data_IF_840148636332
#
_entry.id   IF_840148636332
#
_cell.length_a   1.000
_cell.length_b   1.000
_cell.length_c   1.000
_cell.angle_alpha   90.00
_cell.angle_beta   90.00
_cell.angle_gamma   90.00
#
_symmetry.space_group_name_H-M   'P 1'
#
loop_
_entity.id
_entity.type
_entity.pdbx_description
1 polymer ?
#
# COMPACT_ATOMS: atom_id res chain seq x y z
N UNK A 1 -5.53 -58.70 -8.38
CA UNK A 1 -5.32 -57.75 -9.15
C UNK A 1 -6.25 -56.49 -8.95
N UNK A 2 -5.71 -55.13 -8.44
CA UNK A 2 -5.61 -54.00 -8.62
C UNK A 2 -6.71 -53.75 -7.65
N UNK A 3 -6.77 -52.93 -6.58
CA UNK A 3 -5.96 -51.45 -6.39
C UNK A 3 -5.90 -50.67 -5.55
N UNK A 4 -4.37 -50.13 -5.10
CA UNK A 4 -4.66 -48.23 -4.43
C UNK A 4 -5.51 -48.03 -2.86
N UNK A 5 -4.44 -48.82 -2.30
CA UNK A 5 -4.35 -47.86 -0.96
C UNK A 5 -4.72 -45.86 -1.06
N UNK A 6 -5.55 -45.45 -0.89
CA UNK A 6 -5.97 -44.01 -0.89
C UNK A 6 -5.44 -43.37 0.25
N UNK A 7 -4.60 -42.95 0.58
CA UNK A 7 -3.61 -41.96 1.79
C UNK A 7 -4.45 -40.99 1.70
N UNK A 8 -5.56 -40.94 2.69
CA UNK A 8 -6.00 -39.86 3.18
C UNK A 8 -4.86 -38.79 3.69
N UNK A 9 -4.80 -38.06 2.76
CA UNK A 9 -4.08 -36.73 2.90
C UNK A 9 -4.96 -35.68 3.79
N UNK A 10 -5.42 -35.54 5.13
CA UNK A 10 -5.93 -34.61 6.17
C UNK A 10 -5.38 -32.90 5.63
N UNK A 11 -6.46 -32.72 4.83
CA UNK A 11 -6.45 -31.36 4.64
C UNK A 11 -6.62 -30.27 6.18
N UNK A 12 -4.97 -30.26 6.73
CA UNK A 12 -4.96 -28.95 7.83
C UNK A 12 -5.39 -27.77 7.01
N UNK A 13 -6.51 -27.31 7.08
CA UNK A 13 -6.69 -25.87 6.50
C UNK A 13 -6.02 -25.42 7.57
N UNK A 14 -5.22 -24.34 7.78
CA UNK A 14 -4.69 -23.45 8.89
C UNK A 14 -5.68 -21.84 8.69
N UNK A 15 -6.84 -22.24 9.40
CA UNK A 15 -7.52 -21.00 9.50
C UNK A 15 -6.31 -19.63 9.92
N UNK A 16 -5.73 -18.89 8.90
CA UNK A 16 -5.23 -18.36 9.61
C UNK A 16 -6.36 -16.90 10.12
N UNK A 17 -6.29 -17.22 10.69
CA UNK A 17 -6.82 -15.90 11.86
C UNK A 17 -6.29 -14.43 11.75
N UNK A 18 -6.71 -13.44 10.96
CA UNK A 18 -6.11 -12.22 10.49
C UNK A 18 -5.36 -11.07 11.81
N UNK A 19 -3.98 -11.59 11.36
CA UNK A 19 -2.79 -11.12 11.97
C UNK A 19 -2.99 -9.73 11.86
N UNK A 20 -2.92 -9.00 13.10
CA UNK A 20 -3.05 -7.80 12.30
C UNK A 20 -1.81 -7.11 11.90
N UNK A 21 -0.48 -6.36 11.53
CA UNK A 21 0.46 -6.10 11.03
C UNK A 21 1.10 -5.25 12.06
N UNK A 22 2.14 -5.63 13.00
CA UNK A 22 2.33 -4.98 13.91
C UNK A 22 4.10 -5.38 13.94
N UNK A 23 4.60 -4.12 14.40
CA UNK A 23 6.77 -4.82 15.03
C UNK A 23 6.58 -6.05 15.03
N UNK A 24 5.86 -6.52 16.25
CA UNK A 24 6.08 -7.85 16.77
C UNK A 24 5.88 -8.66 16.11
N UNK A 25 4.72 -8.54 15.53
CA UNK A 25 4.12 -10.04 14.66
C UNK A 25 5.06 -9.89 13.58
N UNK A 26 5.17 -9.13 13.16
CA UNK A 26 5.99 -8.86 12.05
C UNK A 26 7.62 -9.54 11.65
N UNK A 27 8.08 -8.79 13.41
CA UNK A 27 9.44 -9.59 13.52
C UNK A 27 9.51 -11.47 14.16
N UNK A 28 8.10 -11.70 14.49
CA UNK A 28 7.86 -12.74 14.74
C UNK A 28 7.61 -14.00 13.09
N UNK A 29 6.64 -13.20 12.47
CA UNK A 29 6.91 -13.93 11.05
C UNK A 29 7.73 -13.91 10.18
N UNK A 30 8.59 -13.13 10.22
CA UNK A 30 10.28 -12.95 9.46
C UNK A 30 11.04 -13.96 9.95
N UNK A 31 11.09 -14.29 11.36
CA UNK A 31 11.54 -15.20 12.20
C UNK A 31 11.73 -17.01 11.60
N UNK A 32 10.15 -16.42 11.84
CA UNK A 32 9.11 -18.29 11.03
C UNK A 32 9.53 -18.22 10.00
N UNK A 33 9.38 -17.60 9.20
CA UNK A 33 10.26 -17.55 7.65
C UNK A 33 11.62 -17.83 7.32
N UNK A 34 12.40 -17.19 8.47
CA UNK A 34 14.09 -17.54 8.21
C UNK A 34 13.96 -19.20 8.07
N UNK A 35 13.24 -19.34 9.35
CA UNK A 35 13.27 -20.84 9.80
C UNK A 35 13.18 -22.42 8.74
N UNK A 36 12.34 -21.25 7.87
CA UNK A 36 11.71 -22.88 6.43
C UNK A 36 12.61 -22.25 5.23
N UNK A 37 13.64 -21.18 4.93
CA UNK A 37 13.46 -20.68 3.90
C UNK A 37 15.41 -20.74 3.93
N UNK A 38 16.16 -21.08 3.33
CA UNK A 38 17.96 -21.09 3.35
C UNK A 38 18.26 -19.30 3.25
N UNK A 39 17.10 -19.02 1.88
CA UNK A 39 17.80 -17.68 1.56
C UNK A 39 17.14 -16.97 2.62
N UNK A 40 16.31 -17.00 2.69
CA UNK A 40 15.47 -15.60 3.88
C UNK A 40 16.20 -15.67 5.04
N UNK A 41 16.73 -17.38 5.65
CA UNK A 41 17.76 -17.55 6.97
C UNK A 41 18.86 -16.58 6.85
N UNK A 42 19.44 -16.65 5.27
CA UNK A 42 20.77 -15.78 5.15
C UNK A 42 20.99 -14.33 5.42
N UNK A 43 19.40 -13.85 4.76
CA UNK A 43 19.31 -12.33 4.47
C UNK A 43 18.99 -12.07 6.54
N UNK A 44 18.08 -13.00 6.99
CA UNK A 44 17.85 -12.06 8.29
C UNK A 44 18.75 -12.67 9.30
N UNK A 45 19.81 -13.50 9.10
CA UNK A 45 20.93 -13.62 9.81
C UNK A 45 22.12 -12.13 9.48
N UNK A 46 21.97 -11.46 8.53
CA UNK A 46 22.54 -10.43 8.02
C UNK A 46 22.32 -9.01 8.70
N UNK A 47 20.70 -9.14 8.54
CA UNK A 47 20.20 -7.88 8.80
C UNK A 47 18.96 -7.78 9.87
N UNK A 48 18.92 -9.27 10.54
CA UNK A 48 17.49 -8.91 11.79
C UNK A 48 16.48 -8.86 11.13
N UNK A 49 15.48 -8.66 11.64
CA UNK A 49 13.83 -8.47 11.30
C UNK A 49 13.79 -7.22 10.36
N UNK A 50 13.04 -7.24 9.44
CA UNK A 50 12.97 -6.39 8.97
C UNK A 50 11.91 -4.83 9.20
N UNK A 51 12.12 -3.88 9.27
CA UNK A 51 11.46 -2.54 9.82
C UNK A 51 10.16 -2.36 9.66
N UNK A 52 9.14 -1.59 10.24
CA UNK A 52 7.84 -1.81 9.87
C UNK A 52 8.04 -0.61 9.19
N UNK A 53 7.82 -0.81 7.89
CA UNK A 53 7.35 0.80 7.42
C UNK A 53 6.22 1.01 7.50
N UNK A 54 5.00 1.36 8.19
CA UNK A 54 4.03 1.83 8.55
C UNK A 54 3.19 3.12 7.79
N UNK A 55 2.78 3.65 7.26
CA UNK A 55 2.44 5.32 6.87
C UNK A 55 0.76 5.02 7.22
N UNK A 56 -0.27 6.30 7.82
CA UNK A 56 -0.97 6.37 8.25
C UNK A 56 -2.28 5.98 7.06
N UNK A 57 -3.48 5.54 6.98
CA UNK A 57 -4.32 5.35 6.07
C UNK A 57 -5.09 7.14 5.12
N UNK A 58 -5.16 6.78 4.17
CA UNK A 58 -6.12 8.02 3.77
C UNK A 58 -4.95 8.23 2.74
N UNK A 59 -6.20 9.77 2.10
CA UNK A 59 -5.69 10.51 1.19
C UNK A 59 -4.32 10.55 0.68
N UNK A 60 -3.78 11.36 1.87
CA UNK A 60 -2.12 12.16 1.65
C UNK A 60 -1.47 10.60 1.28
N UNK A 61 -1.47 9.59 1.97
CA UNK A 61 -0.76 8.41 1.70
C UNK A 61 -0.56 7.95 0.38
N UNK A 62 -1.74 7.21 0.11
CA UNK A 62 -2.00 7.45 -1.65
C UNK A 62 -1.96 8.19 -2.49
N UNK A 63 -1.97 9.49 -2.63
CA UNK A 63 -0.94 11.19 -3.02
C UNK A 63 -0.08 10.16 -3.07
N UNK A 64 0.81 9.88 -1.88
CA UNK A 64 1.92 9.82 -1.63
C UNK A 64 2.58 8.58 -2.50
N UNK A 65 1.94 7.64 -2.72
CA UNK A 65 2.00 6.36 -3.62
C UNK A 65 2.43 6.42 -5.41
N UNK A 66 1.46 7.36 -5.56
CA UNK A 66 1.11 7.86 -6.56
C UNK A 66 2.37 8.85 -7.39
N UNK A 67 3.01 9.86 -6.43
CA UNK A 67 3.94 10.71 -6.14
C UNK A 67 5.12 9.89 -6.36
N UNK A 68 5.34 8.54 -5.81
CA UNK A 68 6.96 7.64 -6.09
C UNK A 68 6.21 6.81 -7.34
N UNK A 69 5.79 6.49 -7.84
CA UNK A 69 5.60 5.97 -9.28
C UNK A 69 7.04 5.90 -9.81
N UNK A 70 7.97 5.26 -10.74
CA UNK A 70 8.57 5.72 -11.21
C UNK A 70 9.61 6.39 -11.05
N UNK A 71 9.85 7.43 -10.20
CA UNK A 71 11.08 8.08 -9.59
C UNK A 71 11.84 7.99 -8.35
N UNK A 72 12.51 8.71 -8.02
CA UNK A 72 13.43 8.62 -7.03
C UNK A 72 12.54 8.77 -5.79
N UNK A 73 13.19 8.24 -4.57
CA UNK A 73 12.01 8.81 -3.18
C UNK A 73 12.56 10.16 -2.89
N UNK A 74 13.61 10.82 -3.45
CA UNK A 74 14.12 12.15 -3.15
C UNK A 74 12.69 13.01 -4.18
N UNK A 75 12.97 12.82 -5.31
CA UNK A 75 12.04 13.47 -6.06
C UNK A 75 10.68 13.68 -5.48
N UNK A 76 10.17 12.07 -5.88
CA UNK A 76 8.91 11.90 -4.70
C UNK A 76 8.57 13.34 -3.71
N UNK A 77 9.24 13.16 -2.74
CA UNK A 77 9.46 14.12 -1.71
C UNK A 77 9.31 15.23 -2.08
N UNK A 78 10.14 15.53 -2.82
CA UNK A 78 10.58 17.37 -3.09
C UNK A 78 9.03 17.68 -3.69
N UNK A 79 8.46 16.57 -4.95
CA UNK A 79 6.64 17.17 -5.42
C UNK A 79 5.56 17.41 -4.71
N UNK A 80 5.72 16.25 -3.40
CA UNK A 80 4.96 16.77 -2.37
C UNK A 80 5.27 17.64 -1.44
N UNK A 81 6.36 18.28 -1.12
CA UNK A 81 6.70 19.10 -0.32
C UNK A 81 6.11 20.24 -1.17
N UNK A 82 6.42 20.72 -2.51
CA UNK A 82 5.93 21.69 -3.23
C UNK A 82 4.31 21.84 -3.60
N UNK A 83 3.30 20.15 -3.71
CA UNK A 83 2.02 20.61 -3.46
C UNK A 83 1.83 21.11 -1.78
N UNK A 84 2.47 20.73 -1.34
CA UNK A 84 2.15 20.95 0.49
C UNK A 84 2.46 22.51 0.72
N UNK A 85 3.19 23.35 -0.21
CA UNK A 85 3.49 24.77 0.00
C UNK A 85 2.42 25.36 -0.78
N UNK A 86 1.58 24.94 -1.87
CA UNK A 86 1.46 25.33 -2.71
C UNK A 86 -0.63 25.01 -2.78
N UNK A 87 -0.81 24.34 -1.90
CA UNK A 87 -2.16 23.90 -1.16
C UNK A 87 -2.32 23.61 -0.30
N UNK A 88 -2.99 24.95 0.06
CA UNK A 88 -4.25 24.88 1.39
C UNK A 88 -5.35 24.61 1.61
N UNK A 89 -6.16 23.74 2.36
CA UNK A 89 -5.60 23.23 2.59
C UNK A 89 -5.30 21.02 2.11
N UNK A 90 -4.14 21.19 2.67
CA UNK A 90 -3.78 19.72 1.60
C UNK A 90 -4.64 18.61 1.87
N UNK A 91 -5.91 19.02 1.51
CA UNK A 91 -7.03 17.87 1.43
C UNK A 91 -7.75 17.61 0.28
N UNK A 92 -8.66 16.44 0.10
CA UNK A 92 -8.86 15.94 -1.31
C UNK A 92 -10.09 17.04 -2.38
N UNK A 93 -10.69 17.60 -1.12
CA UNK A 93 -11.68 18.64 -1.58
C UNK A 93 -11.10 19.68 -2.68
N UNK A 94 -9.61 20.50 -2.15
CA UNK A 94 -8.84 21.26 -2.31
C UNK A 94 -8.01 20.87 -3.51
N UNK A 95 -7.92 19.68 -3.89
CA UNK A 95 -7.18 19.02 -5.00
C UNK A 95 -8.04 18.92 -6.38
N UNK A 96 -9.58 18.87 -6.28
CA UNK A 96 -10.45 19.28 -6.61
C UNK A 96 -10.60 20.67 -7.58
N UNK A 97 -10.51 21.09 -6.59
CA UNK A 97 -10.81 22.62 -6.71
C UNK A 97 -9.41 23.09 -7.92
N UNK A 98 -8.57 23.38 -7.69
CA UNK A 98 -7.13 23.35 -8.33
C UNK A 98 -7.26 22.91 -9.40
N UNK A 99 -7.45 21.29 -9.30
CA UNK A 99 -8.02 20.62 -11.03
C UNK A 99 -6.21 20.30 -11.66
N UNK A 100 -6.49 19.59 -12.42
CA UNK A 100 -5.28 19.03 -13.31
C UNK A 100 -4.17 19.90 -13.30
N UNK A 101 -4.69 21.10 -14.07
CA UNK A 101 -4.15 22.49 -14.84
C UNK A 101 -2.73 22.77 -13.75
N UNK A 102 -3.73 23.02 -12.56
CA UNK A 102 -2.56 23.91 -11.37
C UNK A 102 -1.73 22.46 -10.84
N UNK A 103 -1.87 21.61 -10.68
CA UNK A 103 -1.38 20.07 -10.45
C UNK A 103 0.09 20.30 -11.45
N UNK A 104 -0.75 20.12 -12.75
CA UNK A 104 0.69 20.15 -13.60
C UNK A 104 1.62 21.51 -13.80
N UNK A 105 0.88 22.80 -13.73
CA UNK A 105 1.86 24.18 -13.45
C UNK A 105 2.75 23.74 -11.97
N UNK A 106 2.90 22.77 -11.55
CA UNK A 106 3.77 22.97 -10.17
C UNK A 106 4.74 21.57 -10.62
N UNK A 107 4.26 20.85 -11.38
CA UNK A 107 5.84 20.42 -11.79
C UNK A 107 5.15 19.11 -11.89
N UNK A 108 3.79 18.35 -11.89
CA UNK A 108 3.14 16.98 -12.38
C UNK A 108 2.97 16.63 -13.22
N UNK A 109 3.38 15.79 -14.14
CA UNK A 109 3.26 14.72 -15.29
C UNK A 109 1.84 14.76 -15.21
N UNK A 110 1.41 14.76 -16.50
CA UNK A 110 -0.59 15.19 -17.19
C UNK A 110 -0.86 13.82 -16.48
N UNK A 111 -0.04 12.40 -16.20
CA UNK A 111 -0.87 11.31 -15.72
C UNK A 111 -1.04 11.38 -14.40
N UNK A 112 0.28 11.58 -13.82
CA UNK A 112 0.13 11.65 -12.20
C UNK A 112 -1.15 13.05 -11.26
N UNK A 113 -1.05 13.88 -12.34
CA UNK A 113 -1.50 14.95 -12.10
C UNK A 113 -3.28 14.29 -12.36
N UNK A 114 -4.05 13.80 -13.17
CA UNK A 114 -4.85 12.59 -13.24
C UNK A 114 -5.64 12.01 -12.32
N UNK A 115 -4.76 11.49 -11.88
CA UNK A 115 -4.25 9.93 -10.59
C UNK A 115 -4.27 10.71 -9.11
N UNK A 116 -3.76 11.83 -9.02
CA UNK A 116 -4.24 12.91 -8.21
C UNK A 116 -5.45 13.10 -8.01
N UNK A 117 -6.19 13.94 -8.93
CA UNK A 117 -7.38 14.35 -8.91
C UNK A 117 -8.54 13.19 -8.76
N UNK A 118 -8.51 12.11 -9.17
CA UNK A 118 -9.37 10.52 -9.50
C UNK A 118 -9.36 10.23 -7.81
N UNK A 119 -8.29 9.94 -7.61
CA UNK A 119 -7.86 9.90 -5.86
C UNK A 119 -8.40 11.05 -5.21
N UNK A 120 -8.62 12.09 -5.48
CA UNK A 120 -9.14 13.47 -4.76
C UNK A 120 -10.86 12.87 -4.64
N UNK A 121 -11.21 12.32 -5.41
CA UNK A 121 -12.38 12.59 -6.06
C UNK A 121 -12.89 11.15 -5.00
N UNK A 122 -12.32 10.00 -5.76
CA UNK A 122 -12.88 8.53 -4.54
C UNK A 122 -12.90 9.07 -3.15
N UNK A 123 -11.68 9.75 -2.54
CA UNK A 123 -11.83 10.21 -1.16
C UNK A 123 -13.15 11.28 -1.17
N UNK A 124 -13.57 12.10 -1.58
CA UNK A 124 -14.20 13.46 -1.25
C UNK A 124 -16.23 12.43 -1.55
N UNK A 125 -16.10 11.53 -2.66
CA UNK A 125 -17.26 10.85 -2.61
C UNK A 125 -17.20 9.91 -1.35
N UNK A 126 -16.72 9.23 -0.58
CA UNK A 126 -16.10 8.44 0.38
C UNK A 126 -15.56 6.92 0.29
N UNK A 127 -15.72 6.26 -1.57
CA UNK A 127 -15.67 5.72 -2.13
C UNK A 127 -14.24 4.65 -1.16
N UNK A 128 -13.25 5.70 -0.55
CA UNK A 128 -12.42 5.20 0.05
C UNK A 128 -11.54 5.72 1.27
N UNK A 129 -12.52 6.01 1.85
CA UNK A 129 -12.69 6.64 3.83
C UNK A 129 -12.52 5.43 4.33
N UNK A 130 -12.77 4.06 4.15
CA UNK A 130 -12.78 3.16 4.88
C UNK A 130 -12.21 1.76 4.26
N UNK A 131 -11.09 2.06 3.86
CA UNK A 131 -10.67 1.59 2.61
C UNK A 131 -9.19 0.76 3.48
N UNK A 132 -8.64 0.98 4.34
CA UNK A 132 -7.74 0.42 5.62
C UNK A 132 -8.58 -0.59 6.74
N UNK A 133 -9.74 -0.50 6.34
CA UNK A 133 -10.80 -1.90 7.54
C UNK A 133 -10.93 -2.63 6.20
N UNK A 134 -11.22 -2.40 4.69
CA UNK A 134 -11.29 -3.83 4.24
C UNK A 134 -10.70 -4.56 4.09
N UNK A 135 -10.92 -6.13 3.79
CA UNK A 135 -10.18 -7.38 3.72
C UNK A 135 -9.43 -6.68 1.57
N UNK A 136 -8.48 -7.61 2.24
CA UNK A 136 -7.24 -7.10 0.42
C UNK A 136 -7.84 -7.38 -0.04
N UNK A 137 -8.49 -8.31 -1.04
CA UNK A 137 -9.64 -8.43 -2.26
C UNK A 137 -10.59 -7.24 -2.54
N UNK A 138 -11.43 -6.63 -1.39
CA UNK A 138 -12.55 -5.76 -1.95
C UNK A 138 -11.44 -4.21 -1.39
N UNK A 139 -10.33 -4.27 -1.24
CA UNK A 139 -9.62 -3.08 -1.20
C UNK A 139 -8.97 -3.05 -2.66
N UNK A 140 -8.27 -3.93 -3.23
CA UNK A 140 -7.74 -4.54 -4.10
C UNK A 140 -9.21 -3.84 -5.36
N UNK A 141 -9.82 -4.58 -5.40
CA UNK A 141 -11.21 -4.43 -6.15
C UNK A 141 -11.23 -2.78 -5.95
N UNK A 142 -11.72 -2.31 -5.08
CA UNK A 142 -11.78 -0.59 -5.03
C UNK A 142 -10.23 0.25 -5.34
N UNK A 143 -9.30 -0.12 -5.13
CA UNK A 143 -8.26 0.94 -6.09
C UNK A 143 -8.21 1.17 -7.17
N UNK A 144 -8.79 -0.67 -8.18
CA UNK A 144 -8.96 -0.30 -9.17
C UNK A 144 -9.95 0.45 -10.12
N UNK A 145 -10.35 0.64 -9.44
CA UNK A 145 -11.81 1.75 -10.16
C UNK A 145 -11.56 3.27 -10.22
N UNK A 146 -10.19 3.34 -9.85
CA UNK A 146 -9.60 4.96 -9.51
C UNK A 146 -8.43 4.97 -10.70
#
# INVERSE_FOLDING_TARGET
>A
MHGSGVVELKKNAITYSHISLTKQSLATAAELLAARDRCLASIYRLHGPPPMWGRPTGFRTLLRIVLEQQVSLVSARSMFERLRSNIDPFEPRKFIECGETHLRSLGMTRQKAHYAIQVAQAFANGDLKSIGRLNDETAHAALRQI
#
